data_IF_220064556980
#
_entry.id   IF_220064556980
#
_cell.length_a   1.000
_cell.length_b   1.000
_cell.length_c   1.000
_cell.angle_alpha   90.00
_cell.angle_beta   90.00
_cell.angle_gamma   90.00
#
_symmetry.space_group_name_H-M   'P 1'
#
loop_
_entity.id
_entity.type
_entity.pdbx_description
1 polymer ?
#
# COMPACT_ATOMS: atom_id res chain seq x y z
N UNK A 1 25.44 -9.31 69.69
CA UNK A 1 25.30 -9.40 68.13
C UNK A 1 24.54 -9.11 67.51
N UNK A 2 23.78 -7.95 67.05
CA UNK A 2 22.62 -7.88 66.36
C UNK A 2 22.58 -8.13 64.92
N UNK A 3 21.97 -8.99 64.06
CA UNK A 3 21.52 -9.06 62.82
C UNK A 3 21.04 -8.16 62.21
N UNK A 4 21.20 -7.45 61.62
CA UNK A 4 20.32 -6.00 60.91
C UNK A 4 20.15 -6.85 59.33
N UNK A 5 18.95 -7.06 59.72
CA UNK A 5 18.11 -7.85 58.03
C UNK A 5 18.51 -6.44 57.15
N UNK A 6 19.17 -6.07 56.33
CA UNK A 6 19.16 -5.44 55.17
C UNK A 6 18.09 -5.76 54.08
N UNK A 7 16.64 -5.44 54.35
CA UNK A 7 15.60 -5.35 53.10
C UNK A 7 15.81 -4.10 52.26
N UNK A 8 17.06 -4.34 51.03
CA UNK A 8 17.30 -3.67 49.85
C UNK A 8 15.94 -3.77 49.39
N UNK A 9 15.61 -2.57 49.12
CA UNK A 9 14.38 -2.33 48.44
C UNK A 9 14.35 -2.65 46.96
N UNK A 10 13.80 -3.79 46.31
CA UNK A 10 13.56 -3.70 44.65
C UNK A 10 12.91 -2.58 44.35
N UNK A 11 13.87 -1.72 43.17
CA UNK A 11 13.81 -0.93 42.34
C UNK A 11 13.35 -1.23 41.19
N UNK A 12 12.07 -2.01 41.01
CA UNK A 12 11.36 -2.80 39.65
C UNK A 12 11.19 -1.33 38.65
N UNK A 13 12.72 -0.75 38.28
CA UNK A 13 12.15 0.22 36.94
C UNK A 13 11.66 -0.40 36.02
N UNK A 14 10.34 -0.23 36.48
CA UNK A 14 8.54 -0.48 35.50
C UNK A 14 8.79 0.21 33.92
N UNK A 15 9.81 -0.06 33.15
CA UNK A 15 9.88 0.62 31.73
C UNK A 15 8.56 0.23 31.26
N UNK A 16 8.16 0.69 30.06
CA UNK A 16 6.88 0.60 29.55
C UNK A 16 7.00 -0.55 28.93
N UNK A 17 6.11 -2.24 29.06
CA UNK A 17 6.00 -3.05 28.43
C UNK A 17 6.23 -2.79 26.63
N UNK A 18 6.59 -3.55 26.48
CA UNK A 18 7.34 -3.88 24.70
C UNK A 18 5.66 -3.88 24.08
N UNK A 19 4.42 -4.36 24.61
CA UNK A 19 3.72 -3.77 24.07
C UNK A 19 3.08 -2.63 24.40
N UNK A 20 3.09 -2.14 25.39
CA UNK A 20 2.92 -0.56 25.57
C UNK A 20 3.68 0.49 24.45
N UNK A 21 4.65 0.00 24.69
CA UNK A 21 6.16 0.82 23.82
C UNK A 21 4.91 1.00 22.02
N UNK A 22 4.73 -0.09 21.59
CA UNK A 22 3.94 -0.48 20.41
C UNK A 22 2.64 0.19 20.33
N UNK A 23 1.91 0.25 21.51
CA UNK A 23 0.36 1.48 21.40
C UNK A 23 1.07 2.61 21.21
N UNK A 24 2.16 3.08 21.91
CA UNK A 24 2.20 4.28 21.95
C UNK A 24 2.89 5.04 20.64
N UNK A 25 4.32 3.86 20.14
CA UNK A 25 4.96 4.21 18.86
C UNK A 25 3.90 4.35 17.32
N UNK A 26 3.17 3.40 17.20
CA UNK A 26 2.34 2.79 16.28
C UNK A 26 0.62 3.62 16.30
N UNK A 27 -0.07 3.59 17.69
CA UNK A 27 -0.83 4.12 17.98
C UNK A 27 -1.02 5.97 17.80
N UNK A 28 -0.69 6.22 19.41
CA UNK A 28 -0.75 7.94 19.91
C UNK A 28 0.22 8.66 19.00
N UNK A 29 1.50 8.06 18.86
CA UNK A 29 2.56 8.76 18.45
C UNK A 29 2.65 8.42 16.60
N UNK A 30 1.95 7.98 16.17
CA UNK A 30 1.78 7.59 14.98
C UNK A 30 1.32 8.92 13.51
N UNK A 31 2.41 9.37 13.26
CA UNK A 31 2.26 10.94 12.40
C UNK A 31 1.11 10.63 11.02
N UNK A 32 0.78 9.01 10.77
CA UNK A 32 0.24 8.62 9.84
C UNK A 32 -0.94 7.47 10.37
N UNK A 33 -2.27 7.82 11.31
CA UNK A 33 -3.37 6.95 11.05
C UNK A 33 -3.62 5.56 10.22
N UNK A 34 -2.92 4.61 10.52
CA UNK A 34 -2.54 3.15 9.58
C UNK A 34 -4.20 3.13 8.63
N UNK A 35 -6.12 3.35 9.52
CA UNK A 35 -6.91 3.30 8.58
C UNK A 35 -6.55 4.58 7.55
N UNK A 36 -5.87 5.46 7.34
CA UNK A 36 -5.63 6.78 6.63
C UNK A 36 -5.07 6.08 5.39
N UNK A 37 -4.15 5.36 5.98
CA UNK A 37 -3.00 5.09 5.10
C UNK A 37 -3.82 3.71 3.83
N UNK A 38 -4.62 2.48 4.76
CA UNK A 38 -5.30 1.73 4.09
C UNK A 38 -6.08 2.27 3.26
N UNK A 39 -7.00 3.28 3.87
CA UNK A 39 -8.22 3.76 2.70
C UNK A 39 -7.91 4.57 1.71
N UNK A 40 -6.27 5.31 1.49
CA UNK A 40 -5.84 5.50 0.23
C UNK A 40 -5.68 4.37 -0.73
N UNK A 41 -4.66 3.33 0.05
CA UNK A 41 -4.38 2.29 -0.97
C UNK A 41 -5.43 1.66 -1.73
N UNK A 42 -6.95 1.33 -0.80
CA UNK A 42 -8.06 0.83 -1.42
C UNK A 42 -8.59 1.31 -2.24
N UNK A 43 -8.75 2.92 -2.52
CA UNK A 43 -8.91 4.19 -3.15
C UNK A 43 -8.03 4.07 -4.71
N UNK A 44 -6.80 4.33 -4.64
CA UNK A 44 -5.73 4.05 -5.29
C UNK A 44 -6.24 2.71 -6.22
N UNK A 45 -5.84 1.45 -5.54
CA UNK A 45 -6.14 0.28 -6.26
C UNK A 45 -7.71 0.39 -6.53
N UNK A 46 -8.52 0.70 -6.23
CA UNK A 46 -9.95 0.74 -7.54
C UNK A 46 -10.07 1.32 -8.47
N UNK A 47 -9.28 3.01 -8.48
CA UNK A 47 -9.07 3.46 -9.40
C UNK A 47 -8.14 3.01 -11.01
N UNK A 48 -7.26 2.58 -10.35
CA UNK A 48 -6.23 1.82 -11.46
C UNK A 48 -7.07 0.50 -11.54
N UNK A 49 -7.92 -0.39 -10.80
CA UNK A 49 -8.46 -1.20 -11.36
C UNK A 49 -9.70 -0.74 -12.63
N UNK A 50 -10.66 0.10 -12.42
CA UNK A 50 -11.89 0.69 -13.04
C UNK A 50 -10.50 1.23 -14.65
N UNK A 51 -9.42 2.14 -14.65
CA UNK A 51 -9.03 2.22 -15.54
C UNK A 51 -8.41 1.27 -16.31
N UNK A 52 -8.04 0.22 -15.71
CA UNK A 52 -7.72 -0.80 -16.44
C UNK A 52 -8.70 -1.40 -17.03
N UNK A 53 -9.54 -1.50 -16.60
CA UNK A 53 -10.94 -2.64 -17.54
C UNK A 53 -11.51 -1.15 -18.42
N UNK A 54 -11.35 -0.35 -18.39
CA UNK A 54 -12.10 0.65 -19.86
C UNK A 54 -11.08 0.43 -20.84
N UNK A 55 -9.73 0.66 -20.19
CA UNK A 55 -8.87 0.21 -21.41
C UNK A 55 -8.61 -1.06 -22.49
N UNK A 56 -9.13 -2.40 -21.46
CA UNK A 56 -9.32 -3.56 -21.66
C UNK A 56 -10.57 -3.56 -22.83
N UNK A 57 -11.69 -2.62 -22.41
CA UNK A 57 -13.08 -2.55 -23.07
C UNK A 57 -12.83 -2.01 -24.73
N UNK A 58 -11.72 -1.00 -23.92
CA UNK A 58 -11.91 0.25 -25.99
C UNK A 58 -10.59 -0.99 -26.76
N UNK A 59 -10.09 -1.81 -26.14
CA UNK A 59 -8.86 -2.65 -26.83
C UNK A 59 -10.02 -3.34 -27.63
N UNK A 60 -10.48 -4.13 -26.89
CA UNK A 60 -12.16 -5.15 -27.25
C UNK A 60 -13.12 -5.11 -28.47
N UNK A 61 -13.13 -3.22 -28.15
CA UNK A 61 -13.83 -3.04 -29.07
C UNK A 61 -13.32 -2.83 -30.33
N UNK A 62 -12.19 -2.02 -30.39
CA UNK A 62 -10.99 -1.84 -31.42
C UNK A 62 -10.52 -3.21 -32.01
N UNK A 63 -10.24 -4.44 -31.51
CA UNK A 63 -9.94 -5.61 -32.49
C UNK A 63 -11.45 -5.89 -33.30
N UNK A 64 -12.22 -5.87 -32.31
CA UNK A 64 -13.72 -6.31 -33.10
C UNK A 64 -13.81 -5.85 -34.41
N UNK A 65 -13.90 -4.49 -34.12
CA UNK A 65 -14.32 -3.40 -35.61
C UNK A 65 -12.77 -3.61 -36.22
N UNK A 66 -11.76 -3.64 -36.29
CA UNK A 66 -10.94 -4.36 -37.40
C UNK A 66 -11.14 -5.58 -37.71
N UNK A 67 -11.27 -7.30 -36.54
CA UNK A 67 -11.40 -8.17 -37.28
C UNK A 67 -13.05 -8.36 -37.95
N UNK A 68 -14.15 -7.68 -37.79
CA UNK A 68 -15.27 -7.41 -39.38
C UNK A 68 -15.05 -6.52 -40.32
N UNK A 69 -14.29 -6.08 -40.47
CA UNK A 69 -13.55 -5.25 -41.84
C UNK A 69 -12.41 -5.46 -42.10
N UNK A 70 -12.43 -6.59 -43.04
CA UNK A 70 -10.81 -7.11 -44.00
C UNK A 70 -10.21 -6.46 -44.61
N UNK A 71 -10.50 -5.14 -45.25
CA UNK A 71 -10.05 -4.44 -45.82
C UNK A 71 -8.79 -2.82 -45.07
N UNK A 72 -8.87 -2.50 -44.27
CA UNK A 72 -8.41 -1.70 -43.21
C UNK A 72 -7.48 -2.12 -41.82
N UNK A 73 -6.46 -3.40 -42.35
CA UNK A 73 -5.38 -4.06 -41.77
C UNK A 73 -4.19 -3.69 -41.79
N UNK A 74 -3.83 -2.24 -42.32
CA UNK A 74 -2.19 -1.90 -42.45
C UNK A 74 -2.40 -0.54 -41.32
N UNK A 75 -2.53 -0.81 -39.74
CA UNK A 75 -1.95 0.61 -39.17
C UNK A 75 0.01 0.28 -39.18
N UNK A 76 0.25 1.02 -40.01
CA UNK A 76 1.84 1.17 -40.22
C UNK A 76 2.16 2.18 -38.76
N UNK A 77 2.67 1.33 -38.06
CA UNK A 77 3.44 1.23 -37.05
C UNK A 77 5.19 2.41 -37.34
N UNK A 78 4.72 3.47 -37.85
CA UNK A 78 6.09 4.27 -38.06
C UNK A 78 6.55 4.44 -36.58
N UNK A 79 7.84 3.05 -36.52
CA UNK A 79 8.61 2.99 -35.23
C UNK A 79 9.66 4.18 -35.74
N UNK A 80 9.60 5.52 -35.60
CA UNK A 80 10.91 6.31 -35.95
C UNK A 80 12.38 6.50 -35.45
N UNK A 81 12.89 5.28 -36.66
CA UNK A 81 14.12 5.45 -35.99
C UNK A 81 14.95 6.55 -35.59
N UNK A 82 15.17 6.88 -34.54
CA UNK A 82 16.00 7.80 -33.95
C UNK A 82 17.34 7.91 -34.59
N UNK A 83 17.99 8.58 -35.64
CA UNK A 83 18.94 8.68 -36.10
C UNK A 83 20.18 10.02 -35.27
#
# INVERSE_FOLDING_TARGET
>A
MSKAYLVGAGLAAGGPSSRKLIGISFGDLNPFPLRQIRNRRAYHLEKVRLELTELEAIREDFLRERDTSPDKGELVSDEEEDT
#
